data_IF_116499108818
#
_entry.id   IF_116499108818
#
_cell.length_a   1.000
_cell.length_b   1.000
_cell.length_c   1.000
_cell.angle_alpha   90.00
_cell.angle_beta   90.00
_cell.angle_gamma   90.00
#
_symmetry.space_group_name_H-M   'P 1'
#
loop_
_entity.id
_entity.type
_entity.pdbx_description
1 polymer ?
#
# COMPACT_ATOMS: atom_id res chain seq x y z
N UNK A 1 74.90 41.52 -60.03
CA UNK A 1 75.57 41.26 -58.63
C UNK A 1 75.10 41.74 -57.70
N UNK A 2 73.65 41.38 -57.30
CA UNK A 2 74.00 40.40 -55.77
C UNK A 2 73.86 41.50 -54.80
N UNK A 3 73.02 41.69 -53.66
CA UNK A 3 72.05 40.39 -53.49
C UNK A 3 71.11 40.58 -52.20
N UNK A 4 69.85 40.37 -52.03
CA UNK A 4 68.99 40.56 -51.38
C UNK A 4 68.63 39.83 -50.91
N UNK A 5 68.48 40.30 -49.35
CA UNK A 5 68.72 39.41 -48.10
C UNK A 5 67.51 39.89 -47.53
N UNK A 6 65.95 39.39 -48.09
CA UNK A 6 64.90 39.92 -47.64
C UNK A 6 65.04 38.10 -46.41
N UNK A 7 65.38 38.27 -45.12
CA UNK A 7 64.94 37.32 -44.08
C UNK A 7 63.82 36.67 -44.22
N UNK A 8 63.42 35.16 -44.43
CA UNK A 8 62.72 34.32 -44.43
C UNK A 8 61.89 34.62 -43.02
N UNK A 9 60.74 35.58 -42.63
CA UNK A 9 59.99 35.08 -41.54
C UNK A 9 58.43 34.63 -42.18
N UNK A 10 58.61 33.66 -42.52
CA UNK A 10 57.44 32.28 -43.12
C UNK A 10 57.29 31.00 -42.21
N UNK A 11 56.62 30.34 -42.17
CA UNK A 11 56.01 28.99 -41.75
C UNK A 11 57.01 28.77 -40.32
N UNK A 12 56.10 29.03 -39.47
CA UNK A 12 55.70 28.26 -37.84
C UNK A 12 54.39 28.62 -37.65
N UNK A 13 53.15 28.65 -39.23
CA UNK A 13 51.90 28.71 -38.42
C UNK A 13 51.04 27.30 -38.87
N UNK A 14 51.59 26.12 -39.14
CA UNK A 14 51.48 24.85 -39.40
C UNK A 14 51.33 24.12 -38.26
N UNK A 15 50.03 23.37 -37.51
CA UNK A 15 50.02 22.94 -36.69
C UNK A 15 48.94 23.36 -35.23
N UNK A 16 47.97 23.77 -35.20
CA UNK A 16 46.91 24.09 -34.40
C UNK A 16 45.65 24.31 -34.42
N UNK A 17 45.02 24.14 -35.65
CA UNK A 17 43.83 24.35 -36.49
C UNK A 17 43.38 22.62 -36.35
N UNK A 18 44.25 21.85 -36.13
CA UNK A 18 43.50 20.26 -36.14
C UNK A 18 43.55 19.74 -34.86
N UNK A 19 44.58 20.22 -33.75
CA UNK A 19 44.57 20.08 -32.23
C UNK A 19 43.40 20.41 -31.35
N UNK A 20 43.14 21.39 -31.47
CA UNK A 20 41.53 22.47 -30.44
C UNK A 20 40.34 21.47 -31.23
N UNK A 21 40.15 21.31 -32.64
CA UNK A 21 38.52 20.81 -32.89
C UNK A 21 38.72 19.17 -32.37
N UNK A 22 39.63 18.32 -32.66
CA UNK A 22 39.51 16.93 -31.75
C UNK A 22 39.58 17.04 -30.10
N UNK A 23 40.04 17.98 -29.85
CA UNK A 23 40.00 18.27 -28.25
C UNK A 23 39.13 18.34 -28.19
N UNK A 24 38.11 19.57 -28.70
CA UNK A 24 36.78 19.86 -28.30
C UNK A 24 35.52 19.41 -28.49
N UNK A 25 36.14 18.18 -29.19
CA UNK A 25 35.43 17.42 -29.77
C UNK A 25 35.03 15.71 -28.77
N UNK A 26 36.71 15.77 -27.86
CA UNK A 26 36.56 14.41 -27.31
C UNK A 26 35.69 15.24 -25.73
N UNK A 27 36.17 16.52 -25.38
CA UNK A 27 35.40 17.13 -24.14
C UNK A 27 34.05 17.35 -24.50
N UNK A 28 33.65 17.49 -25.88
CA UNK A 28 32.00 17.56 -25.56
C UNK A 28 31.29 15.94 -25.42
N UNK A 29 31.97 14.88 -26.09
CA UNK A 29 32.14 13.47 -25.79
C UNK A 29 31.66 13.17 -24.40
N UNK A 30 33.03 13.48 -23.78
CA UNK A 30 33.09 13.24 -22.32
C UNK A 30 31.55 13.85 -21.40
N UNK A 31 31.83 14.85 -21.50
CA UNK A 31 30.59 16.18 -21.42
C UNK A 31 28.97 15.44 -21.58
N UNK A 32 29.08 14.68 -22.68
CA UNK A 32 27.84 14.62 -23.15
C UNK A 32 27.64 12.58 -22.24
N UNK A 33 28.75 12.20 -22.06
CA UNK A 33 28.43 10.63 -21.24
C UNK A 33 28.34 11.03 -19.57
N UNK A 34 28.95 11.95 -19.50
CA UNK A 34 28.63 12.60 -17.80
C UNK A 34 27.76 13.36 -17.48
N UNK A 35 27.53 14.53 -18.49
CA UNK A 35 25.59 14.45 -18.33
C UNK A 35 24.54 13.03 -18.38
N UNK A 36 24.88 12.35 -19.51
CA UNK A 36 24.30 11.34 -19.25
C UNK A 36 23.88 10.42 -18.37
N UNK A 37 25.53 9.96 -17.92
CA UNK A 37 25.28 9.22 -16.20
C UNK A 37 24.99 9.97 -15.15
N UNK A 38 24.96 11.51 -15.24
CA UNK A 38 24.53 12.03 -14.07
C UNK A 38 22.83 12.27 -13.86
N UNK A 39 22.24 12.12 -14.94
CA UNK A 39 20.47 12.40 -15.63
C UNK A 39 20.44 10.85 -15.19
N UNK A 40 20.14 9.85 -16.05
CA UNK A 40 19.91 8.46 -15.51
C UNK A 40 20.46 8.19 -13.64
N UNK A 41 21.35 8.53 -13.29
CA UNK A 41 21.58 8.67 -11.93
C UNK A 41 20.45 9.33 -10.88
N UNK A 42 19.88 10.47 -11.68
CA UNK A 42 19.17 11.39 -10.84
C UNK A 42 17.67 10.70 -11.28
N UNK A 43 17.51 10.50 -12.73
CA UNK A 43 15.92 9.72 -12.48
C UNK A 43 15.65 8.46 -11.64
N UNK A 44 16.66 8.07 -11.22
CA UNK A 44 16.58 6.74 -10.49
C UNK A 44 16.40 6.94 -9.15
N UNK A 45 17.34 7.68 -8.74
CA UNK A 45 16.91 8.24 -7.08
C UNK A 45 15.79 9.30 -6.84
N UNK A 46 14.98 9.80 -8.18
CA UNK A 46 13.95 10.20 -8.20
C UNK A 46 12.76 9.15 -7.82
N UNK A 47 12.69 8.23 -8.78
CA UNK A 47 12.01 7.16 -9.05
C UNK A 47 11.92 6.14 -7.59
N UNK A 48 13.20 5.74 -6.84
CA UNK A 48 13.31 5.40 -5.36
C UNK A 48 12.86 6.28 -4.76
N UNK A 49 12.78 7.56 -4.43
CA UNK A 49 12.65 8.35 -3.45
C UNK A 49 10.54 8.21 -3.33
N UNK A 50 10.41 7.79 -4.65
CA UNK A 50 8.18 8.48 -4.75
C UNK A 50 8.10 6.96 -4.37
N UNK A 51 8.45 5.46 -4.68
CA UNK A 51 8.24 4.91 -3.65
C UNK A 51 8.54 4.02 -2.51
N UNK A 52 9.25 4.77 -1.93
CA UNK A 52 9.62 4.67 -0.49
C UNK A 52 8.60 5.78 0.28
N UNK A 53 8.08 7.00 -0.53
CA UNK A 53 6.91 7.90 0.63
C UNK A 53 5.49 6.82 0.32
N UNK A 54 4.95 6.23 -0.86
CA UNK A 54 4.04 5.68 -1.20
C UNK A 54 4.11 3.87 -0.63
N UNK A 55 5.06 3.66 -0.48
CA UNK A 55 5.49 2.50 0.83
C UNK A 55 4.86 2.78 2.20
N UNK A 56 5.15 3.98 2.77
CA UNK A 56 4.90 4.80 4.24
C UNK A 56 3.80 4.58 4.31
N UNK A 57 3.07 5.42 3.08
CA UNK A 57 1.43 5.85 3.01
C UNK A 57 0.50 4.53 3.30
N UNK A 58 0.53 3.68 2.35
CA UNK A 58 0.39 2.18 1.95
C UNK A 58 0.21 1.86 3.68
N UNK A 59 1.31 1.42 4.32
CA UNK A 59 1.83 0.79 5.31
C UNK A 59 0.41 1.72 6.32
N UNK A 60 0.64 2.87 6.42
CA UNK A 60 0.30 3.69 7.77
C UNK A 60 -1.75 3.68 7.14
N UNK A 61 -1.60 3.54 6.12
CA UNK A 61 -3.40 2.94 6.05
C UNK A 61 -3.64 1.49 6.58
N UNK A 62 -2.97 0.59 5.82
CA UNK A 62 -3.50 -0.35 6.65
C UNK A 62 -3.52 -0.87 8.16
N UNK A 63 -1.97 0.11 8.91
CA UNK A 63 -2.18 0.52 10.14
C UNK A 63 -3.63 0.68 10.95
N UNK A 64 -3.75 1.77 10.32
CA UNK A 64 -5.07 2.52 10.12
C UNK A 64 -6.32 1.54 9.87
N UNK A 65 -6.56 0.70 9.02
CA UNK A 65 -7.34 0.02 8.62
C UNK A 65 -7.45 -1.20 9.74
N UNK A 66 -6.55 -2.24 10.24
CA UNK A 66 -6.11 -3.08 11.18
C UNK A 66 -6.89 -2.44 12.66
N UNK A 67 -6.74 -1.02 13.44
CA UNK A 67 -7.05 -0.72 14.11
C UNK A 67 -8.61 -0.18 13.81
N UNK A 68 -8.86 0.32 12.97
CA UNK A 68 -10.75 0.20 12.72
C UNK A 68 -11.52 -1.05 12.82
N UNK A 69 -10.89 -2.44 12.31
CA UNK A 69 -11.42 -3.50 12.18
C UNK A 69 -11.10 -4.05 13.72
N UNK A 70 -10.31 -4.17 14.82
CA UNK A 70 -9.64 -4.69 15.82
C UNK A 70 -10.84 -3.90 16.22
N UNK A 71 -11.21 -2.94 16.18
CA UNK A 71 -12.05 -1.37 17.18
C UNK A 71 -13.39 -2.14 17.56
N UNK A 72 -13.92 -2.36 15.97
CA UNK A 72 -15.06 -2.94 15.68
C UNK A 72 -15.26 -4.10 16.25
N UNK A 73 -14.15 -5.38 15.61
CA UNK A 73 -14.79 -6.71 16.43
C UNK A 73 -14.86 -6.71 17.56
N UNK A 74 -14.00 -5.96 18.54
CA UNK A 74 -14.11 -5.78 19.93
C UNK A 74 -15.60 -5.50 20.35
N UNK A 75 -16.13 -4.45 19.50
CA UNK A 75 -17.47 -4.12 19.86
C UNK A 75 -18.78 -5.66 19.45
N UNK A 76 -18.40 -6.63 18.43
CA UNK A 76 -18.84 -7.73 17.82
C UNK A 76 -19.59 -8.31 18.93
N UNK A 77 -20.87 -8.49 18.35
CA UNK A 77 -22.10 -9.47 19.10
C UNK A 77 -21.57 -10.83 19.63
N UNK A 78 -21.91 -11.38 20.90
CA UNK A 78 -21.71 -12.84 21.16
C UNK A 78 -22.65 -13.56 20.57
N UNK A 79 -22.07 -14.93 20.33
CA UNK A 79 -22.62 -16.29 20.41
C UNK A 79 -23.93 -16.10 20.02
N UNK A 80 -24.13 -15.87 18.53
CA UNK A 80 -25.16 -16.45 17.72
C UNK A 80 -24.54 -17.66 16.73
N UNK A 81 -24.88 -18.69 16.90
CA UNK A 81 -23.79 -19.61 16.10
C UNK A 81 -24.33 -19.35 14.62
N UNK A 82 -24.90 -18.46 13.90
CA UNK A 82 -24.86 -18.20 12.94
C UNK A 82 -24.37 -16.77 12.02
N UNK A 83 -23.98 -15.83 13.27
CA UNK A 83 -23.86 -14.69 13.06
C UNK A 83 -22.40 -13.66 12.92
N UNK A 84 -21.35 -14.80 13.80
CA UNK A 84 -19.91 -14.03 13.83
C UNK A 84 -19.39 -14.18 12.87
N UNK A 85 -19.06 -16.17 12.60
CA UNK A 85 -18.59 -16.79 11.50
C UNK A 85 -19.43 -17.65 10.50
N UNK A 86 -19.85 -17.02 9.76
CA UNK A 86 -20.52 -17.60 8.77
C UNK A 86 -19.14 -18.43 7.32
N UNK A 87 -18.03 -17.72 7.66
CA UNK A 87 -16.96 -17.72 6.52
C UNK A 87 -15.97 -18.01 7.83
N UNK A 88 -15.78 -17.85 9.03
CA UNK A 88 -14.30 -18.26 9.53
C UNK A 88 -14.48 -19.86 9.41
N UNK A 89 -13.74 -20.47 8.42
CA UNK A 89 -13.32 -21.98 8.83
C UNK A 89 -12.65 -21.65 9.40
N UNK A 90 -12.26 -22.55 10.82
CA UNK A 90 -11.26 -22.93 11.34
C UNK A 90 -10.27 -23.23 10.21
N UNK A 91 -8.68 -22.50 9.93
CA UNK A 91 -8.12 -22.07 9.22
C UNK A 91 -8.26 -22.12 7.83
N UNK A 92 -8.56 -20.49 8.17
CA UNK A 92 -8.02 -19.79 7.28
C UNK A 92 -9.31 -18.78 6.43
N UNK A 93 -9.68 -17.44 6.40
CA UNK A 93 -10.89 -16.93 5.69
C UNK A 93 -9.74 -15.35 5.06
N UNK A 94 -10.34 -15.40 4.30
CA UNK A 94 -10.38 -13.89 3.13
C UNK A 94 -11.91 -13.19 3.82
N UNK A 95 -12.44 -13.48 4.38
CA UNK A 95 -13.65 -12.52 4.92
C UNK A 95 -13.56 -12.66 6.18
N UNK A 96 -14.33 -11.69 7.20
CA UNK A 96 -14.92 -11.71 8.45
C UNK A 96 -16.50 -11.00 8.46
N UNK A 97 -17.76 -11.78 8.50
CA UNK A 97 -19.13 -10.95 9.13
C UNK A 97 -19.17 -10.81 10.22
N UNK A 98 -20.12 -9.86 11.00
CA UNK A 98 -20.64 -9.03 12.25
C UNK A 98 -20.52 -8.40 12.48
N UNK A 99 -21.86 -8.17 13.43
CA UNK A 99 -22.30 -7.70 14.00
C UNK A 99 -22.12 -6.34 15.46
N UNK A 100 -21.99 -5.33 15.43
CA UNK A 100 -21.56 -4.52 16.29
C UNK A 100 -22.78 -4.24 17.27
N UNK A 101 -22.27 -3.80 18.31
CA UNK A 101 -23.59 -3.28 19.87
C UNK A 101 -23.15 -1.82 19.94
N UNK A 102 -24.80 -1.23 19.72
CA UNK A 102 -24.66 0.05 19.71
C UNK A 102 -25.62 0.53 21.33
N UNK A 103 -25.88 2.00 21.69
CA UNK A 103 -26.89 1.63 22.85
C UNK A 103 -27.42 3.16 22.20
N UNK A 104 -29.17 2.31 21.85
CA UNK A 104 -29.71 3.67 21.88
C UNK A 104 -30.00 4.27 22.47
N UNK A 105 -29.65 5.66 21.91
CA UNK A 105 -30.17 6.83 22.86
C UNK A 105 -31.56 7.28 23.22
N UNK A 106 -32.71 6.75 22.66
CA UNK A 106 -33.85 6.94 22.90
C UNK A 106 -34.33 5.48 23.65
N UNK A 107 -33.97 4.10 23.66
CA UNK A 107 -34.43 3.57 25.09
C UNK A 107 -33.51 2.58 25.90
N UNK A 108 -32.45 3.26 25.49
CA UNK A 108 -31.35 2.50 26.37
C UNK A 108 -30.78 1.53 25.93
N UNK A 109 -31.47 0.26 25.15
CA UNK A 109 -31.20 -0.84 24.48
C UNK A 109 -30.39 -1.26 23.59
N UNK A 110 -29.08 -2.39 23.91
CA UNK A 110 -28.19 -2.74 23.06
C UNK A 110 -28.83 -2.97 21.32
N UNK A 111 -28.78 -2.11 20.84
CA UNK A 111 -29.26 -2.60 19.33
C UNK A 111 -27.51 -3.21 18.49
N UNK A 112 -27.94 -4.45 17.52
CA UNK A 112 -27.09 -4.76 16.68
C UNK A 112 -27.32 -4.59 15.40
N UNK A 113 -26.40 -4.21 15.06
CA UNK A 113 -26.27 -3.80 13.54
C UNK A 113 -24.79 -3.02 13.39
N UNK A 114 -24.77 -2.52 12.00
CA UNK A 114 -23.76 -1.80 11.19
C UNK A 114 -24.01 -0.27 11.46
N UNK A 115 -22.92 0.77 11.94
CA UNK A 115 -23.32 1.92 11.14
C UNK A 115 -22.91 1.87 10.10
N UNK A 116 -23.65 3.05 9.40
CA UNK A 116 -23.44 3.68 7.85
C UNK A 116 -22.67 4.41 8.02
N UNK A 117 -21.65 5.15 6.73
CA UNK A 117 -20.99 6.51 6.23
C UNK A 117 -21.44 7.33 7.33
N UNK A 118 -22.74 7.46 7.59
CA UNK A 118 -22.76 8.73 7.89
C UNK A 118 -23.26 8.72 10.06
N UNK A 119 -22.86 7.44 10.24
CA UNK A 119 -22.97 7.14 11.40
C UNK A 119 -24.63 7.09 11.91
N UNK A 120 -25.47 6.69 11.37
CA UNK A 120 -26.30 5.94 11.42
C UNK A 120 -26.28 4.47 11.62
N UNK A 121 -26.85 3.89 13.01
CA UNK A 121 -26.60 2.55 13.45
C UNK A 121 -28.31 1.91 12.84
N UNK A 122 -28.54 0.73 12.22
CA UNK A 122 -29.55 0.16 11.87
C UNK A 122 -29.49 -0.90 12.67
N UNK A 123 -29.99 -1.93 13.10
CA UNK A 123 -30.10 -2.68 14.10
C UNK A 123 -30.41 -3.91 12.19
N UNK A 124 -29.59 -5.34 12.53
CA UNK A 124 -30.04 -6.22 11.60
C UNK A 124 -28.64 -6.23 10.57
N UNK A 125 -28.05 -4.55 10.13
CA UNK A 125 -27.04 -4.66 9.63
C UNK A 125 -25.38 -5.51 9.78
N UNK A 126 -24.77 -6.15 9.13
CA UNK A 126 -23.90 -6.48 9.55
C UNK A 126 -22.21 -5.93 8.60
N UNK A 127 -20.92 -5.77 9.24
CA UNK A 127 -20.28 -5.32 8.94
C UNK A 127 -19.16 -6.29 7.84
N UNK A 128 -18.89 -6.19 6.51
CA UNK A 128 -18.35 -7.15 6.04
C UNK A 128 -16.58 -6.70 6.02
N UNK A 129 -15.49 -7.33 6.41
CA UNK A 129 -13.95 -6.72 5.80
C UNK A 129 -13.98 -8.08 4.95
N UNK A 130 -13.00 -7.66 3.91
CA UNK A 130 -12.75 -8.44 2.80
C UNK A 130 -11.78 -8.27 2.01
N UNK A 131 -11.11 -9.03 1.04
CA UNK A 131 -10.05 -8.39 -0.09
C UNK A 131 -11.29 -8.18 -1.23
N UNK A 132 -10.80 -7.34 -2.02
CA UNK A 132 -11.55 -7.26 -3.16
C UNK A 132 -10.15 -7.06 -3.92
N UNK A 133 -10.23 -8.01 -5.17
CA UNK A 133 -9.22 -8.39 -6.16
C UNK A 133 -7.62 -8.29 -5.92
N UNK A 134 -7.73 -8.76 -4.40
CA UNK A 134 -6.51 -9.39 -3.61
C UNK A 134 -5.61 -7.65 -3.85
N UNK A 135 -5.70 -6.86 -3.69
CA UNK A 135 -5.43 -5.56 -4.14
C UNK A 135 -5.91 -4.19 -3.36
N UNK A 136 -7.34 -4.49 -2.50
CA UNK A 136 -7.84 -3.69 -1.12
C UNK A 136 -8.77 -4.09 -0.47
N UNK A 137 -8.18 -3.67 0.90
CA UNK A 137 -9.24 -4.22 1.95
C UNK A 137 -10.01 -3.40 1.65
N UNK A 138 -11.43 -4.16 1.88
CA UNK A 138 -12.52 -3.30 1.92
C UNK A 138 -13.32 -3.62 2.98
N UNK A 139 -14.13 -2.17 3.26
CA UNK A 139 -15.45 -2.81 4.58
C UNK A 139 -16.82 -2.31 3.72
N UNK A 140 -17.21 -3.41 3.95
CA UNK A 140 -18.89 -3.29 3.58
C UNK A 140 -20.00 -3.31 4.39
N UNK A 141 -21.35 -3.08 4.33
CA UNK A 141 -22.19 -3.13 5.14
C UNK A 141 -23.06 -3.58 4.01
N UNK A 142 -23.15 -4.98 4.60
CA UNK A 142 -24.96 -5.99 4.39
C UNK A 142 -26.09 -5.92 5.30
N UNK A 143 -27.14 -5.82 4.32
CA UNK A 143 -28.53 -5.85 5.15
C UNK A 143 -28.36 -6.85 5.38
N UNK A 144 -30.43 -7.43 6.09
CA UNK A 144 -30.50 -8.60 7.33
C UNK A 144 -30.73 -9.94 6.27
N UNK A 145 -30.54 -9.61 4.55
CA UNK A 145 -30.65 -10.68 3.73
C UNK A 145 -29.17 -11.24 3.44
N UNK A 146 -27.80 -10.00 3.97
CA UNK A 146 -26.79 -10.54 3.41
C UNK A 146 -25.86 -9.67 2.30
N UNK A 147 -27.21 -8.95 1.71
CA UNK A 147 -27.00 -8.33 0.38
C UNK A 147 -25.68 -7.16 0.70
N UNK A 148 -25.32 -6.68 -0.19
CA UNK A 148 -24.66 -5.19 0.14
C UNK A 148 -25.63 -4.31 -0.12
N UNK A 149 -25.32 -3.51 1.08
CA UNK A 149 -26.27 -2.22 0.74
C UNK A 149 -25.16 -1.28 -0.25
N UNK A 150 -26.22 -0.13 -1.06
CA UNK A 150 -25.44 0.43 -2.12
C UNK A 150 -25.18 1.64 -2.07
N UNK A 151 -23.62 1.98 -2.35
CA UNK A 151 -22.51 2.89 -1.76
C UNK A 151 -21.98 2.72 -0.27
N UNK A 152 -22.29 1.42 0.11
CA UNK A 152 -21.76 1.35 1.58
C UNK A 152 -20.41 0.81 1.88
N UNK A 153 -19.75 -0.25 0.47
CA UNK A 153 -18.52 -0.45 0.33
C UNK A 153 -17.53 0.62 0.36
N UNK A 154 -16.59 0.60 1.59
CA UNK A 154 -15.63 1.78 1.58
C UNK A 154 -14.01 1.00 0.98
N UNK A 155 -13.14 0.91 0.65
CA UNK A 155 -11.67 0.80 0.79
C UNK A 155 -11.41 1.54 2.08
N UNK A 156 -10.70 0.47 2.75
CA UNK A 156 -9.43 1.08 3.90
C UNK A 156 -8.16 1.33 3.91
N UNK A 157 -7.64 0.07 2.67
CA UNK A 157 -6.32 0.68 2.36
C UNK A 157 -6.14 -0.24 0.84
N UNK A 158 -5.35 0.65 -0.11
CA UNK A 158 -4.57 0.08 -0.89
C UNK A 158 -3.60 -1.45 -0.91
N UNK A 159 -3.29 -2.11 -1.90
CA UNK A 159 -2.33 -2.73 -2.22
C UNK A 159 -2.28 -3.79 -1.17
N UNK A 160 -3.13 -4.12 0.01
CA UNK A 160 -3.14 -5.32 0.51
C UNK A 160 -3.43 -6.79 0.08
N UNK A 161 -2.54 -7.57 -0.03
CA UNK A 161 -2.12 -8.92 -0.46
C UNK A 161 -2.81 -9.85 0.33
N UNK A 162 -2.72 -9.96 1.47
CA UNK A 162 -3.45 -11.24 2.32
C UNK A 162 -4.32 -10.35 3.56
N UNK A 163 -5.16 -10.77 3.36
CA UNK A 163 -6.15 -11.08 4.82
C UNK A 163 -6.55 -12.28 5.02
N UNK A 164 -6.32 -12.96 6.35
CA UNK A 164 -6.59 -14.06 7.08
C UNK A 164 -7.30 -13.86 8.34
N UNK A 165 -8.32 -14.68 8.69
CA UNK A 165 -8.93 -14.59 10.31
C UNK A 165 -8.61 -15.81 10.59
N UNK A 166 -8.05 -16.15 11.98
CA UNK A 166 -8.11 -17.38 12.76
C UNK A 166 -8.92 -17.03 13.98
N UNK A 167 -10.29 -17.39 13.98
CA UNK A 167 -10.69 -17.48 15.39
C UNK A 167 -11.03 -18.64 15.99
N UNK A 168 -10.21 -18.62 17.79
CA UNK A 168 -10.05 -19.90 18.65
C UNK A 168 -11.60 -19.62 19.65
N UNK A 169 -12.05 -20.46 19.74
CA UNK A 169 -13.30 -20.61 20.05
C UNK A 169 -13.49 -21.37 21.52
N UNK A 170 -12.07 -21.36 22.55
CA UNK A 170 -11.65 -21.79 23.22
C UNK A 170 -11.56 -20.46 24.05
N UNK A 171 -10.90 -19.53 23.22
CA UNK A 171 -10.13 -18.03 23.98
C UNK A 171 -11.29 -17.22 23.98
N UNK A 172 -11.66 -17.00 22.81
CA UNK A 172 -12.72 -15.82 22.04
C UNK A 172 -11.98 -15.03 21.42
N UNK A 173 -10.65 -15.57 20.76
CA UNK A 173 -9.52 -14.57 20.25
C UNK A 173 -9.78 -14.53 18.69
N UNK A 174 -9.97 -13.45 18.02
CA UNK A 174 -9.80 -13.25 16.18
C UNK A 174 -8.51 -12.96 16.24
N UNK A 175 -7.49 -13.88 15.57
CA UNK A 175 -6.42 -13.79 15.31
C UNK A 175 -6.37 -12.74 13.72
N UNK A 176 -5.89 -11.51 13.72
CA UNK A 176 -6.24 -11.21 12.10
C UNK A 176 -4.20 -10.90 11.74
N UNK A 177 -4.71 -11.37 10.11
CA UNK A 177 -3.28 -10.79 9.65
C UNK A 177 -3.15 -10.24 8.37
N UNK A 178 -2.77 -9.75 8.37
CA UNK A 178 -3.15 -8.52 7.01
C UNK A 178 -1.76 -8.24 6.36
N UNK A 179 -1.04 -8.68 5.17
CA UNK A 179 0.06 -8.09 4.42
C UNK A 179 -0.73 -7.16 3.28
N UNK A 180 0.59 -6.01 3.35
CA UNK A 180 0.40 -5.23 2.18
C UNK A 180 1.91 -5.46 1.14
N UNK A 181 1.42 -5.32 -0.13
CA UNK A 181 2.69 -5.63 -0.98
C UNK A 181 3.39 -4.43 -1.35
N UNK A 182 4.66 -4.39 -1.02
CA UNK A 182 5.46 -3.49 -1.78
C UNK A 182 5.54 -2.67 -3.61
N UNK A 183 5.24 -1.68 -3.67
CA UNK A 183 5.79 -1.18 -5.19
C UNK A 183 7.50 -1.10 -5.27
N UNK A 184 8.10 -2.16 -5.49
CA UNK A 184 9.24 -2.55 -5.81
C UNK A 184 9.83 -1.12 -6.96
N UNK A 185 10.49 0.28 -6.48
CA UNK A 185 11.33 0.85 -7.74
C UNK A 185 12.20 0.23 -8.61
N UNK A 186 12.68 -0.92 -7.92
CA UNK A 186 14.13 -1.57 -8.03
C UNK A 186 13.80 -2.54 -9.32
N UNK A 187 13.02 -3.26 -9.67
CA UNK A 187 12.26 -4.02 -11.00
C UNK A 187 12.33 -3.15 -11.61
N UNK A 188 12.84 -3.37 -13.09
CA UNK A 188 12.84 -2.54 -14.46
C UNK A 188 11.22 -3.33 -15.07
N UNK A 189 10.43 -2.73 -14.84
CA UNK A 189 8.53 -2.47 -15.65
C UNK A 189 7.80 -2.33 -14.36
N UNK A 190 8.08 -2.16 -13.22
CA UNK A 190 7.27 -2.22 -11.92
C UNK A 190 6.87 -3.54 -11.74
N UNK A 191 7.27 -4.45 -11.72
CA UNK A 191 7.19 -5.69 -11.40
C UNK A 191 6.76 -5.68 -9.78
N UNK A 192 5.85 -6.00 -9.46
CA UNK A 192 4.75 -6.46 -8.17
C UNK A 192 6.17 -7.84 -7.28
N UNK A 193 7.16 -7.62 -7.12
CA UNK A 193 7.86 -8.44 -6.22
C UNK A 193 7.57 -8.86 -4.67
N UNK A 194 7.35 -9.54 -4.00
CA UNK A 194 7.21 -9.86 -2.51
C UNK A 194 8.44 -9.62 -1.99
N UNK A 195 8.80 -8.76 -0.97
CA UNK A 195 10.09 -8.60 -0.58
C UNK A 195 10.01 -9.28 0.92
N UNK A 196 11.11 -10.12 1.38
CA UNK A 196 11.92 -10.99 2.42
C UNK A 196 11.39 -9.63 3.90
N UNK A 197 10.87 -8.92 3.41
CA UNK A 197 10.36 -7.92 4.95
C UNK A 197 9.10 -8.29 5.37
N UNK A 198 8.19 -8.39 4.05
CA UNK A 198 6.50 -8.57 4.10
C UNK A 198 6.34 -9.36 5.18
N UNK A 199 6.95 -9.26 6.54
CA UNK A 199 6.04 -9.71 7.23
C UNK A 199 4.49 -9.31 8.12
N UNK A 200 3.92 -9.87 7.68
CA UNK A 200 1.89 -9.73 7.66
C UNK A 200 2.13 -9.22 9.32
N UNK A 201 1.20 -7.84 9.06
CA UNK A 201 0.72 -6.97 10.38
C UNK A 201 -0.24 -8.13 11.42
N UNK A 202 0.34 -8.46 12.27
CA UNK A 202 -0.78 -9.76 13.28
C UNK A 202 -0.75 -8.79 14.27
N UNK A 203 -2.09 -9.17 14.38
CA UNK A 203 -3.27 -8.45 15.76
C UNK A 203 -4.01 -9.26 16.36
N UNK A 204 -4.41 -9.58 17.85
CA UNK A 204 -5.19 -10.34 18.10
C UNK A 204 -6.22 -9.55 19.07
N UNK A 205 -7.00 -10.24 18.60
CA UNK A 205 -8.44 -9.57 19.57
C UNK A 205 -9.34 -10.20 20.08
N UNK A 206 -9.50 -9.83 21.55
CA UNK A 206 -10.05 -10.72 22.54
C UNK A 206 -11.76 -9.86 22.22
N UNK A 207 -12.82 -10.73 22.08
CA UNK A 207 -14.26 -10.63 21.55
C UNK A 207 -14.35 -10.07 23.24
N UNK A 208 -15.58 -8.74 23.51
CA UNK A 208 -15.41 -8.18 24.80
C UNK A 208 -16.89 -8.83 24.84
N UNK A 209 -17.71 -9.20 24.54
CA UNK A 209 -19.11 -9.56 24.32
C UNK A 209 -19.22 -11.48 24.11
N UNK A 210 -18.53 -11.56 25.12
CA UNK A 210 -19.02 -13.37 25.09
C UNK A 210 -19.41 -13.85 25.95
N UNK A 211 -20.80 -14.36 25.61
CA UNK A 211 -21.77 -14.59 26.67
C UNK A 211 -21.09 -15.93 27.20
N UNK A 212 -20.74 -16.06 28.22
CA UNK A 212 -20.20 -17.70 29.34
C UNK A 212 -21.10 -18.04 29.04
#
# INVERSE_FOLDING_TARGET
>A
MNDTTIHHDRARLGSACGATLVETLFVAVVMAVVVGAVGTAMMTAQRASISSEMYVVVQQQARQALANMTNELRQARPGAANLIIAQIVPDQSESVTFQVGQYDSGTGNMMWGAPDQQGAHKAGWFLRYRLNGSIQLVRDILDEGGNLKDGSGRVLAHYARLLDFTYNTQTHIVVIRLAVQQLSAQLPGGQMGASPQDAPLVTQVKLRNTIG
#
